data_IF_578407666559
#
_entry.id   IF_578407666559
#
_cell.length_a   1.000
_cell.length_b   1.000
_cell.length_c   1.000
_cell.angle_alpha   90.00
_cell.angle_beta   90.00
_cell.angle_gamma   90.00
#
_symmetry.space_group_name_H-M   'P 1'
#
loop_
_entity.id
_entity.type
_entity.pdbx_description
1 polymer ?
#
# COMPACT_ATOMS: atom_id res chain seq x y z
N UNK A 1 -15.34 33.99 22.12
CA UNK A 1 -15.73 32.79 22.27
C UNK A 1 -14.43 32.15 21.13
N UNK A 2 -13.83 30.93 22.15
CA UNK A 2 -12.31 30.41 21.77
C UNK A 2 -13.08 29.12 20.98
N UNK A 3 -12.96 29.61 19.54
CA UNK A 3 -13.36 27.98 18.53
C UNK A 3 -11.92 27.05 18.53
N UNK A 4 -13.01 26.08 19.44
CA UNK A 4 -12.24 24.48 19.27
C UNK A 4 -12.24 23.92 18.22
N UNK A 5 -10.91 23.49 17.29
CA UNK A 5 -10.84 22.82 15.91
C UNK A 5 -10.52 21.56 16.49
N UNK A 6 -11.42 20.18 16.16
CA UNK A 6 -10.71 19.12 16.52
C UNK A 6 -10.20 18.71 15.36
N UNK A 7 -8.81 17.88 15.56
CA UNK A 7 -7.86 17.22 14.99
C UNK A 7 -8.81 16.13 14.40
N UNK A 8 -9.48 15.95 13.01
CA UNK A 8 -9.96 14.53 12.45
C UNK A 8 -10.86 13.62 13.15
N UNK A 9 -11.77 13.99 13.75
CA UNK A 9 -12.75 12.84 14.62
C UNK A 9 -13.34 12.22 13.65
N UNK A 10 -13.43 10.80 14.06
CA UNK A 10 -13.77 10.20 13.56
C UNK A 10 -15.57 10.43 12.76
N UNK A 11 -15.99 9.40 11.78
CA UNK A 11 -17.29 10.43 11.55
C UNK A 11 -18.24 8.73 12.17
N UNK A 12 -18.72 8.89 13.13
CA UNK A 12 -19.72 8.24 13.58
C UNK A 12 -21.32 8.32 13.65
N UNK A 13 -22.05 7.40 12.70
CA UNK A 13 -23.51 7.39 12.86
C UNK A 13 -24.28 6.71 13.67
N UNK A 14 -25.81 6.49 13.43
CA UNK A 14 -26.31 5.49 14.07
C UNK A 14 -26.61 4.12 13.37
N UNK A 15 -26.14 4.46 12.12
CA UNK A 15 -25.74 3.06 11.62
C UNK A 15 -24.38 2.50 11.67
N UNK A 16 -23.51 3.13 11.69
CA UNK A 16 -21.78 2.90 12.25
C UNK A 16 -22.10 2.21 13.56
N UNK A 17 -22.91 2.85 14.45
CA UNK A 17 -23.02 1.94 15.84
C UNK A 17 -24.16 0.94 15.89
N UNK A 18 -25.33 0.73 14.99
CA UNK A 18 -25.85 -0.15 14.44
C UNK A 18 -25.26 -1.86 14.39
N UNK A 19 -24.13 -1.03 13.25
CA UNK A 19 -23.89 -2.46 12.78
C UNK A 19 -22.77 -3.23 13.60
N UNK A 20 -22.09 -2.01 14.68
CA UNK A 20 -21.22 -2.40 15.82
C UNK A 20 -21.94 -3.39 16.81
N UNK A 21 -23.51 -2.81 16.88
CA UNK A 21 -24.35 -3.54 18.08
C UNK A 21 -24.85 -4.95 17.72
N UNK A 22 -25.04 -4.93 16.36
CA UNK A 22 -25.38 -6.44 15.22
C UNK A 22 -24.15 -6.83 15.88
N UNK A 23 -23.21 -6.94 15.35
CA UNK A 23 -22.17 -7.86 15.54
C UNK A 23 -21.70 -8.41 17.06
N UNK A 24 -21.93 -7.67 18.33
CA UNK A 24 -21.73 -7.64 19.87
C UNK A 24 -23.10 -9.20 19.66
N UNK A 25 -24.29 -8.35 19.28
CA UNK A 25 -25.22 -9.35 19.76
C UNK A 25 -25.83 -10.56 18.99
N UNK A 26 -25.04 -10.51 17.66
CA UNK A 26 -24.55 -12.21 17.21
C UNK A 26 -23.33 -12.64 17.59
N UNK A 27 -23.04 -12.78 18.31
CA UNK A 27 -21.93 -13.04 19.07
C UNK A 27 -20.78 -13.89 18.24
N UNK A 28 -20.78 -13.73 16.75
CA UNK A 28 -19.74 -13.01 15.94
C UNK A 28 -18.84 -11.72 16.37
N UNK A 29 -17.76 -12.25 17.26
CA UNK A 29 -16.75 -10.76 16.99
C UNK A 29 -14.96 -11.36 16.52
N UNK A 30 -15.52 -12.25 15.80
CA UNK A 30 -13.70 -12.48 14.95
C UNK A 30 -14.37 -12.70 13.51
N UNK A 31 -13.19 -12.74 12.59
CA UNK A 31 -12.99 -12.84 11.06
C UNK A 31 -14.54 -13.79 10.80
N UNK A 32 -15.38 -13.01 10.09
CA UNK A 32 -16.87 -14.09 9.61
C UNK A 32 -17.27 -13.62 8.62
N UNK A 33 -18.90 -13.06 8.94
CA UNK A 33 -19.87 -12.71 7.38
C UNK A 33 -19.59 -11.25 7.17
N UNK A 34 -19.38 -10.10 8.15
CA UNK A 34 -19.32 -8.78 8.15
C UNK A 34 -17.82 -8.48 7.38
N UNK A 35 -16.81 -9.54 7.76
CA UNK A 35 -15.51 -9.61 7.00
C UNK A 35 -15.80 -9.67 5.33
N UNK A 36 -16.29 -10.51 5.56
CA UNK A 36 -16.31 -11.05 3.89
C UNK A 36 -17.74 -10.34 3.16
N UNK A 37 -18.45 -9.44 3.91
CA UNK A 37 -19.23 -8.53 2.71
C UNK A 37 -18.79 -7.71 2.84
N UNK A 38 -17.50 -6.83 3.67
CA UNK A 38 -16.71 -5.46 3.58
C UNK A 38 -15.38 -5.90 1.98
N UNK A 39 -15.50 -7.02 2.04
CA UNK A 39 -13.96 -7.53 1.38
C UNK A 39 -15.07 -7.93 -0.23
N UNK A 40 -16.28 -8.23 -0.27
CA UNK A 40 -17.33 -7.78 -1.68
C UNK A 40 -17.64 -6.57 -2.09
N UNK A 41 -17.87 -5.82 -0.94
CA UNK A 41 -18.18 -4.60 -1.37
C UNK A 41 -17.17 -3.89 -1.79
N UNK A 42 -15.87 -3.32 -0.67
CA UNK A 42 -14.51 -2.80 -1.60
C UNK A 42 -14.53 -3.30 -3.19
N UNK A 43 -14.24 -4.71 -3.15
CA UNK A 43 -14.21 -5.07 -4.69
C UNK A 43 -14.86 -4.40 -5.41
N UNK A 44 -16.00 -4.60 -5.33
CA UNK A 44 -17.23 -4.16 -6.48
C UNK A 44 -16.90 -2.55 -6.31
N UNK A 45 -16.65 -1.60 -5.27
CA UNK A 45 -16.27 -0.18 -5.27
C UNK A 45 -14.89 -0.04 -6.55
N UNK A 46 -14.22 -0.91 -5.60
CA UNK A 46 -12.42 -0.52 -6.55
C UNK A 46 -12.06 -1.15 -7.67
N UNK A 47 -13.48 -2.29 -8.56
CA UNK A 47 -12.99 -3.18 -9.18
C UNK A 47 -11.31 -4.19 -9.67
N UNK A 48 -10.97 -4.14 -8.32
CA UNK A 48 -10.54 -4.91 -7.57
C UNK A 48 -10.50 -6.43 -7.85
N UNK A 49 -9.84 -7.30 -8.59
CA UNK A 49 -9.66 -8.86 -8.78
C UNK A 49 -10.16 -9.49 -7.39
N UNK A 50 -9.16 -9.52 -6.75
CA UNK A 50 -9.23 -9.76 -4.89
C UNK A 50 -9.30 -8.90 -3.81
N UNK A 51 -9.91 -8.91 -2.92
CA UNK A 51 -9.76 -8.22 -1.67
C UNK A 51 -9.56 -9.27 -0.48
N UNK A 52 -9.02 -8.99 0.79
CA UNK A 52 -8.51 -9.45 1.51
C UNK A 52 -8.24 -8.38 2.64
N UNK A 53 -9.15 -8.64 3.77
CA UNK A 53 -9.33 -7.99 5.32
C UNK A 53 -8.16 -8.24 6.06
N UNK A 54 -7.30 -7.20 6.52
CA UNK A 54 -6.31 -7.61 7.28
C UNK A 54 -6.67 -6.59 9.09
N UNK A 55 -5.24 -6.61 9.76
CA UNK A 55 -5.52 -5.59 10.83
C UNK A 55 -5.40 -4.57 10.72
N UNK A 56 -4.39 -4.24 9.52
CA UNK A 56 -3.55 -2.96 9.70
C UNK A 56 -3.03 -3.18 8.04
N UNK A 57 -2.95 -1.82 7.34
CA UNK A 57 -2.05 -1.67 5.99
C UNK A 57 -0.43 -2.45 6.89
N UNK A 58 -0.25 -1.80 7.33
CA UNK A 58 1.53 -2.71 7.78
C UNK A 58 1.70 -3.67 8.00
N UNK A 59 0.70 -4.77 8.49
CA UNK A 59 0.31 -6.36 8.14
C UNK A 59 0.41 -6.69 7.18
N UNK A 60 -0.59 -5.60 5.88
CA UNK A 60 -1.10 -6.22 4.48
C UNK A 60 0.49 -5.84 4.09
N UNK A 61 0.91 -4.86 3.62
CA UNK A 61 2.21 -4.36 3.53
C UNK A 61 3.65 -5.83 3.67
N UNK A 62 3.77 -5.91 4.96
CA UNK A 62 4.73 -7.44 5.53
C UNK A 62 4.45 -8.84 4.85
N UNK A 63 2.69 -8.55 4.53
CA UNK A 63 2.26 -10.41 4.01
C UNK A 63 2.75 -9.69 2.52
N UNK A 64 2.71 -9.00 1.93
CA UNK A 64 2.90 -8.87 0.12
C UNK A 64 4.03 -9.09 0.13
N UNK A 65 5.05 -8.39 0.98
CA UNK A 65 6.39 -8.52 0.59
C UNK A 65 7.02 -9.63 0.43
N UNK A 66 6.73 -10.37 1.39
CA UNK A 66 6.90 -11.83 1.94
C UNK A 66 6.52 -12.75 0.86
N UNK A 67 4.88 -12.61 0.63
CA UNK A 67 5.04 -13.26 -0.34
C UNK A 67 5.54 -13.44 -1.77
N UNK A 68 5.58 -11.84 -2.30
CA UNK A 68 6.46 -11.77 -3.29
C UNK A 68 7.56 -11.88 -3.09
N UNK A 69 8.24 -12.84 -2.09
CA UNK A 69 9.79 -13.22 -2.25
C UNK A 69 10.64 -12.50 -1.32
N UNK A 70 10.40 -11.27 -0.80
CA UNK A 70 11.40 -9.97 -0.50
C UNK A 70 12.13 -10.73 0.80
N UNK A 71 13.36 -10.51 0.62
CA UNK A 71 14.60 -11.15 2.03
C UNK A 71 15.51 -10.17 2.62
N UNK A 72 16.23 -10.57 3.22
CA UNK A 72 17.79 -9.97 2.76
C UNK A 72 18.70 -9.62 1.45
N UNK A 73 19.18 -8.77 1.66
CA UNK A 73 19.61 -8.44 0.51
C UNK A 73 18.95 -7.37 -0.16
N UNK A 74 17.80 -7.59 -0.62
CA UNK A 74 16.58 -6.95 -1.20
C UNK A 74 16.36 -5.59 -0.82
N UNK A 75 16.10 -4.37 -1.93
CA UNK A 75 15.62 -3.48 -1.98
C UNK A 75 14.26 -3.05 -2.27
N UNK A 76 13.68 -1.83 -1.25
CA UNK A 76 12.30 -2.11 -1.27
C UNK A 76 12.66 -0.15 -1.68
N UNK A 77 12.02 0.27 -2.89
CA UNK A 77 12.25 1.68 -2.86
C UNK A 77 10.62 2.35 -1.69
N UNK A 78 11.24 3.28 -1.03
CA UNK A 78 10.05 4.00 -0.71
C UNK A 78 10.14 5.78 -0.71
N UNK A 79 9.03 6.40 -0.31
CA UNK A 79 9.14 8.13 -0.04
C UNK A 79 9.58 8.08 1.33
N UNK A 80 10.77 9.16 1.15
CA UNK A 80 11.14 9.98 2.81
C UNK A 80 10.13 10.32 3.32
N UNK A 81 8.73 11.44 2.16
CA UNK A 81 7.99 11.96 3.29
C UNK A 81 6.66 10.88 3.44
N UNK A 82 6.51 9.81 4.45
CA UNK A 82 5.52 9.50 5.07
C UNK A 82 5.43 8.65 6.45
N UNK A 83 4.38 7.83 6.50
CA UNK A 83 4.01 7.67 7.81
C UNK A 83 5.35 6.18 8.26
N UNK A 84 5.74 6.43 9.16
CA UNK A 84 6.78 5.59 9.73
C UNK A 84 6.76 3.87 9.13
N UNK A 85 5.57 3.71 9.30
CA UNK A 85 5.33 1.93 9.01
C UNK A 85 5.41 1.78 7.34
N UNK A 86 5.87 2.77 6.62
CA UNK A 86 6.47 2.14 5.60
C UNK A 86 7.43 1.57 5.20
N UNK A 87 8.62 2.59 5.95
CA UNK A 87 9.86 2.53 6.02
C UNK A 87 10.09 0.95 6.93
N UNK A 88 9.21 0.71 7.98
CA UNK A 88 9.40 -0.12 9.08
C UNK A 88 8.83 -1.73 8.46
N UNK A 89 7.75 -2.01 7.63
CA UNK A 89 7.08 -2.54 7.02
C UNK A 89 8.47 -3.10 6.32
N UNK A 90 9.21 -2.55 5.45
CA UNK A 90 10.32 -3.18 4.62
C UNK A 90 11.43 -3.88 5.47
N UNK A 91 11.82 -3.38 6.66
CA UNK A 91 12.59 -3.74 7.67
C UNK A 91 12.07 -4.78 7.93
N UNK A 92 10.64 -5.44 8.68
CA UNK A 92 10.14 -6.54 8.89
C UNK A 92 9.90 -7.28 8.01
N UNK A 93 10.18 -7.06 6.71
CA UNK A 93 10.16 -7.95 5.60
C UNK A 93 11.68 -9.28 5.33
N UNK A 94 12.48 -8.03 6.46
CA UNK A 94 14.06 -8.48 5.98
C UNK A 94 14.67 -7.61 5.11
N UNK A 95 14.13 -6.91 4.60
CA UNK A 95 14.83 -5.86 3.12
C UNK A 95 15.43 -4.84 3.36
N UNK A 96 15.93 -3.95 2.68
CA UNK A 96 16.36 -2.75 3.29
C UNK A 96 15.45 -1.43 1.99
N UNK A 97 14.93 -0.55 3.24
CA UNK A 97 14.14 0.49 2.38
C UNK A 97 15.44 1.11 1.68
N UNK A 98 14.81 1.94 0.48
CA UNK A 98 15.69 2.70 -0.09
C UNK A 98 14.51 4.20 0.19
N UNK A 99 14.80 4.81 1.01
CA UNK A 99 14.34 6.29 0.85
C UNK A 99 14.92 7.24 -0.32
N UNK A 100 13.49 7.06 -1.00
CA UNK A 100 13.83 8.72 -2.03
C UNK A 100 12.88 9.80 -1.98
N UNK A 101 13.36 11.02 -2.86
CA UNK A 101 12.85 12.05 -2.62
C UNK A 101 11.00 12.62 -2.99
N UNK A 102 10.98 13.36 -2.81
CA UNK A 102 9.22 13.59 -3.01
C UNK A 102 9.41 14.69 -4.11
N UNK A 103 8.38 14.67 -5.06
CA UNK A 103 7.95 16.16 -6.10
C UNK A 103 7.02 17.28 -4.99
N UNK A 104 6.74 17.95 -5.69
CA UNK A 104 5.84 19.18 -5.04
C UNK A 104 4.86 19.15 -4.52
N UNK A 105 4.14 17.85 -5.32
CA UNK A 105 2.93 17.68 -4.23
C UNK A 105 2.97 16.35 -3.56
N UNK A 106 4.49 16.16 -2.80
CA UNK A 106 4.26 15.54 -1.60
C UNK A 106 4.69 13.98 -2.26
N UNK A 107 3.81 13.58 -3.29
CA UNK A 107 4.42 12.36 -3.84
C UNK A 107 5.67 12.15 -4.26
N UNK A 108 5.85 10.73 -4.32
CA UNK A 108 7.21 9.73 -4.52
C UNK A 108 7.73 10.35 -5.53
N UNK A 109 9.02 11.27 -6.01
CA UNK A 109 9.75 11.03 -7.29
C UNK A 109 9.74 10.31 -8.44
N UNK A 110 8.95 10.44 -9.48
CA UNK A 110 9.42 9.57 -10.28
C UNK A 110 11.13 9.46 -10.96
N UNK A 111 11.73 10.58 -10.97
CA UNK A 111 13.04 10.41 -11.45
C UNK A 111 13.88 9.85 -9.82
N UNK A 112 13.33 10.18 -8.54
CA UNK A 112 13.92 9.79 -7.67
C UNK A 112 14.17 8.22 -7.66
N UNK A 113 12.63 7.50 -7.87
CA UNK A 113 12.81 6.31 -8.37
C UNK A 113 13.72 5.92 -9.02
N UNK A 114 13.61 6.41 -10.69
CA UNK A 114 14.53 5.42 -11.44
C UNK A 114 16.15 5.84 -11.47
N UNK A 115 16.43 7.18 -10.22
CA UNK A 115 17.60 6.78 -10.04
C UNK A 115 18.26 6.37 -9.02
N UNK A 116 16.99 5.26 -8.10
CA UNK A 116 17.40 4.41 -6.99
C UNK A 116 17.16 3.06 -6.92
N UNK A 117 16.62 3.02 -8.69
CA UNK A 117 16.20 1.44 -8.74
C UNK A 117 18.03 0.58 -9.06
N UNK A 118 17.82 -0.49 -8.85
CA UNK A 118 19.20 -1.20 -8.85
C UNK A 118 19.14 -2.86 -8.91
N UNK A 119 19.89 -3.79 -9.40
CA UNK A 119 19.56 -4.94 -9.58
C UNK A 119 18.62 -5.96 -8.52
N UNK A 120 19.25 -5.03 -6.96
CA UNK A 120 18.31 -5.86 -5.80
C UNK A 120 17.05 -5.30 -5.67
N UNK A 121 16.51 -3.85 -6.37
CA UNK A 121 15.33 -3.23 -6.09
C UNK A 121 14.40 -4.63 -7.04
N UNK A 122 13.07 -4.73 -5.36
CA UNK A 122 12.41 -5.77 -5.31
C UNK A 122 10.54 -5.43 -5.62
N UNK A 123 10.73 -4.19 -5.26
CA UNK A 123 9.56 -3.41 -5.43
C UNK A 123 9.82 -1.96 -4.75
N UNK A 124 8.76 -0.95 -5.34
CA UNK A 124 8.54 -0.09 -5.13
C UNK A 124 7.06 0.16 -4.31
N UNK A 125 6.99 0.86 -3.29
CA UNK A 125 5.61 1.60 -2.26
C UNK A 125 5.70 2.68 -2.28
N UNK A 126 4.80 3.37 -3.49
CA UNK A 126 4.20 4.34 -3.31
C UNK A 126 3.50 5.13 -2.14
N UNK A 127 3.26 6.51 -1.92
CA UNK A 127 2.37 6.65 -0.87
C UNK A 127 1.05 7.55 -1.32
N UNK A 128 -0.13 7.33 -1.34
CA UNK A 128 -0.89 8.81 -1.89
C UNK A 128 -1.52 9.65 -0.55
N UNK A 129 -0.11 10.23 0.04
CA UNK A 129 -0.34 11.26 0.29
C UNK A 129 -1.52 12.63 0.31
N UNK A 130 -2.37 12.31 1.83
CA UNK A 130 -3.51 13.04 1.70
C UNK A 130 -4.75 13.06 0.98
N UNK A 131 -4.76 11.82 0.25
CA UNK A 131 -5.54 11.01 -0.89
C UNK A 131 -5.46 11.70 -2.00
N UNK A 132 -4.48 12.21 -2.59
CA UNK A 132 -3.58 12.88 -3.78
C UNK A 132 -3.04 11.68 -4.68
N UNK A 133 -3.61 10.89 -5.35
CA UNK A 133 -2.68 9.25 -6.19
C UNK A 133 -1.77 9.86 -6.62
N UNK A 134 -0.55 8.76 -6.41
CA UNK A 134 0.83 8.75 -7.09
C UNK A 134 0.26 8.60 -8.30
N UNK A 135 1.02 9.27 -9.61
CA UNK A 135 0.82 8.67 -11.31
C UNK A 135 1.56 7.53 -11.02
N UNK A 136 0.40 6.69 -11.21
CA UNK A 136 0.79 5.10 -11.12
C UNK A 136 1.14 4.94 -12.82
N UNK A 137 0.40 5.34 -13.78
CA UNK A 137 0.90 5.34 -15.26
C UNK A 137 1.98 5.36 -15.74
N UNK A 138 2.69 6.29 -15.07
CA UNK A 138 3.97 6.82 -15.41
C UNK A 138 5.17 5.94 -14.20
N UNK A 139 4.89 5.08 -13.11
CA UNK A 139 5.23 4.05 -12.38
C UNK A 139 5.08 2.96 -12.97
N UNK A 140 4.29 2.44 -13.15
CA UNK A 140 4.04 1.20 -14.11
C UNK A 140 4.84 1.35 -15.86
N UNK A 141 5.15 2.50 -16.51
CA UNK A 141 5.48 2.31 -17.27
C UNK A 141 7.20 2.13 -17.28
N UNK A 142 7.51 3.12 -16.29
CA UNK A 142 8.92 2.91 -15.65
C UNK A 142 9.26 1.46 -15.35
N UNK A 143 8.65 0.52 -14.55
CA UNK A 143 8.86 -0.59 -14.39
C UNK A 143 8.45 -1.63 -15.46
N UNK A 144 7.96 -1.48 -16.32
CA UNK A 144 7.92 -2.20 -17.43
C UNK A 144 9.00 -2.02 -18.81
N UNK A 145 9.51 -0.88 -18.55
CA UNK A 145 10.09 -0.54 -19.79
C UNK A 145 11.63 -0.97 -19.74
N UNK A 146 12.00 -1.00 -21.35
CA UNK A 146 13.00 -1.76 -21.43
C UNK A 146 14.54 -1.75 -20.84
N UNK A 147 14.54 -0.29 -20.19
CA UNK A 147 15.33 -0.08 -19.50
C UNK A 147 15.65 -0.67 -18.28
N UNK A 148 14.32 -0.53 -17.66
CA UNK A 148 14.44 -0.83 -16.08
C UNK A 148 14.13 -2.55 -16.25
N UNK A 149 13.32 -2.88 -17.02
CA UNK A 149 12.48 -4.82 -16.63
C UNK A 149 14.06 -5.50 -16.40
N UNK A 150 15.21 -5.50 -17.70
CA UNK A 150 16.42 -6.29 -17.32
C UNK A 150 17.22 -6.27 -16.46
N UNK A 151 16.99 -5.36 -15.50
CA UNK A 151 17.70 -4.87 -13.94
C UNK A 151 17.09 -6.01 -13.22
N UNK A 152 15.71 -6.23 -13.38
CA UNK A 152 14.71 -6.95 -12.48
C UNK A 152 15.53 -8.57 -12.40
N UNK A 153 15.99 -8.84 -11.01
CA UNK A 153 16.12 -10.43 -11.21
C UNK A 153 15.17 -11.01 -10.40
N UNK A 154 14.26 -12.00 -10.38
CA UNK A 154 13.68 -13.05 -9.70
C UNK A 154 14.27 -13.69 -9.39
N UNK A 155 13.58 -14.14 -7.77
CA UNK A 155 14.19 -15.48 -6.89
C UNK A 155 12.80 -16.02 -6.14
N UNK A 156 12.23 -15.60 -6.59
CA UNK A 156 11.30 -16.14 -6.22
C UNK A 156 10.09 -16.54 -7.34
N UNK A 157 9.09 -17.72 -7.34
CA UNK A 157 8.08 -17.70 -7.76
C UNK A 157 7.38 -16.87 -8.42
N UNK A 158 6.70 -16.26 -7.34
CA UNK A 158 5.88 -15.24 -7.34
C UNK A 158 6.53 -13.71 -8.62
N UNK A 159 8.02 -13.93 -8.43
CA UNK A 159 8.58 -12.79 -8.82
C UNK A 159 8.58 -12.90 -10.21
N UNK A 160 9.58 -14.51 -10.58
CA UNK A 160 9.22 -15.19 -11.98
C UNK A 160 7.49 -14.65 -12.98
N UNK A 161 6.64 -14.79 -12.10
CA UNK A 161 5.23 -14.98 -12.43
C UNK A 161 4.92 -13.41 -13.02
N UNK A 162 5.28 -12.37 -11.99
CA UNK A 162 5.12 -11.15 -12.27
C UNK A 162 6.14 -10.58 -13.23
N UNK A 163 7.33 -11.06 -12.91
CA UNK A 163 8.71 -10.66 -14.30
C UNK A 163 9.09 -9.09 -14.36
N UNK A 164 9.12 -8.44 -12.85
CA UNK A 164 9.06 -6.73 -13.02
C UNK A 164 9.20 -6.52 -11.68
N UNK A 165 9.53 -5.30 -11.30
CA UNK A 165 9.11 -4.73 -10.19
C UNK A 165 8.14 -4.96 -9.61
N UNK A 166 7.53 -5.03 -8.22
CA UNK A 166 6.70 -5.16 -7.75
C UNK A 166 5.76 -3.34 -7.28
N UNK A 167 5.18 -2.70 -7.70
CA UNK A 167 4.31 -1.68 -7.24
C UNK A 167 2.74 -2.02 -6.03
N UNK A 168 3.30 -1.50 -5.11
CA UNK A 168 2.68 -2.06 -3.91
C UNK A 168 2.49 -0.38 -3.59
N UNK A 169 1.18 0.21 -3.62
CA UNK A 169 0.56 1.29 -3.10
C UNK A 169 0.43 1.32 -1.42
N UNK A 170 0.48 2.17 -0.77
CA UNK A 170 -0.52 2.97 0.02
C UNK A 170 -1.98 3.50 -0.20
N UNK A 171 -2.85 2.98 -0.02
CA UNK A 171 -3.65 3.91 -0.38
C UNK A 171 -4.71 4.28 0.61
N UNK A 172 -4.21 4.08 2.12
CA UNK A 172 -4.24 4.68 3.35
C UNK A 172 -5.47 5.88 3.12
N UNK A 173 -5.43 6.65 2.35
CA UNK A 173 -5.80 7.86 2.51
C UNK A 173 -6.90 8.03 1.10
N UNK A 174 -6.53 7.11 -0.20
CA UNK A 174 -6.78 7.72 -1.47
C UNK A 174 -7.98 6.44 -1.87
N UNK A 175 -8.95 5.40 -0.69
CA UNK A 175 -9.98 4.65 -1.25
C UNK A 175 -11.12 6.05 -1.77
N UNK A 176 -11.36 5.64 -3.26
CA UNK A 176 -12.50 6.46 -3.61
C UNK A 176 -11.95 7.64 -4.43
N UNK A 177 -10.62 7.78 -4.25
CA UNK A 177 -9.71 9.04 -5.16
C UNK A 177 -9.53 8.52 -6.52
N UNK A 178 -9.64 9.25 -7.76
CA UNK A 178 -9.66 9.33 -8.97
C UNK A 178 -8.75 10.03 -9.85
N UNK A 179 -7.92 9.25 -10.57
CA UNK A 179 -6.95 9.87 -11.45
C UNK A 179 -7.07 10.03 -13.27
#
# INVERSE_FOLDING_TARGET
KNMKIPFSPPYVNEDVINEVVDSLRSGWITTGPKVKALEEEIKQFSGAKEVLCVNSWTSAAIMMLRWFGVKEGDEVIVPAYTYSATALAVLHAGAKPVMVDTSEDFNISLDAIKKAITPRTKAIMPVDIAGFPCDYDEIMDLVKSSEIRPLFKAESENQEKLGRILVLNDAAHSLGAWY
#
